data_IF_594051132114
#
_entry.id   IF_594051132114
#
_cell.length_a   1.000
_cell.length_b   1.000
_cell.length_c   1.000
_cell.angle_alpha   90.00
_cell.angle_beta   90.00
_cell.angle_gamma   90.00
#
_symmetry.space_group_name_H-M   'P 1'
#
loop_
_entity.id
_entity.type
_entity.pdbx_description
1 polymer ?
2 non-polymer ?
3 water ?
#
# COMPACT_ATOMS: atom_id res chain seq x y z
N UNK A 26 -17.69 0.31 -42.36
CA UNK A 26 -18.65 0.36 -43.45
C UNK A 26 -18.15 -0.42 -44.67
N UNK A 27 -16.99 -1.04 -44.53
CA UNK A 27 -16.42 -1.87 -45.58
C UNK A 27 -15.40 -2.82 -44.96
N UNK A 28 -15.45 -4.07 -45.39
CA UNK A 28 -14.54 -5.11 -44.89
C UNK A 28 -13.39 -5.27 -45.88
N UNK A 29 -12.19 -4.89 -45.46
CA UNK A 29 -11.01 -5.04 -46.30
C UNK A 29 -10.49 -6.48 -46.25
N UNK A 30 -9.60 -6.80 -47.20
CA UNK A 30 -8.99 -8.12 -47.24
C UNK A 30 -8.32 -8.43 -45.90
N UNK A 31 -8.51 -9.61 -45.34
CA UNK A 31 -7.83 -9.94 -44.09
C UNK A 31 -6.34 -10.21 -44.32
N UNK A 32 -5.56 -9.98 -43.28
CA UNK A 32 -4.12 -10.21 -43.36
C UNK A 32 -3.81 -11.70 -43.40
N UNK A 33 -2.75 -12.05 -44.13
CA UNK A 33 -2.25 -13.43 -44.15
C UNK A 33 -1.31 -13.60 -42.97
N UNK A 34 -1.70 -14.45 -42.02
CA UNK A 34 -0.99 -14.65 -40.77
C UNK A 34 -0.37 -16.04 -40.71
N UNK A 35 0.61 -16.26 -39.84
CA UNK A 35 1.16 -17.61 -39.67
C UNK A 35 0.13 -18.55 -39.07
N UNK A 36 0.42 -19.85 -39.20
CA UNK A 36 -0.48 -20.86 -38.69
C UNK A 36 -0.54 -20.81 -37.16
N UNK A 37 -1.69 -21.06 -36.55
CA UNK A 37 -1.75 -21.07 -35.08
C UNK A 37 -0.88 -22.13 -34.44
N UNK A 38 -0.47 -23.18 -35.18
CA UNK A 38 0.42 -24.17 -34.61
C UNK A 38 1.85 -23.65 -34.47
N UNK A 39 2.22 -22.58 -35.17
CA UNK A 39 3.58 -22.06 -35.11
C UNK A 39 3.63 -20.84 -34.20
N UNK A 40 2.52 -20.09 -34.15
CA UNK A 40 2.44 -18.86 -33.36
C UNK A 40 1.08 -18.86 -32.67
N UNK A 41 1.04 -19.33 -31.41
CA UNK A 41 -0.24 -19.60 -30.77
C UNK A 41 -1.06 -18.36 -30.47
N UNK A 42 -0.53 -17.15 -30.69
CA UNK A 42 -1.30 -15.94 -30.42
C UNK A 42 -2.33 -15.63 -31.50
N UNK A 43 -2.22 -16.22 -32.68
CA UNK A 43 -3.18 -16.00 -33.76
C UNK A 43 -4.30 -17.06 -33.75
N UNK A 44 -4.44 -17.81 -32.66
CA UNK A 44 -5.59 -18.69 -32.53
C UNK A 44 -6.86 -17.85 -32.51
N UNK A 45 -7.89 -18.31 -33.24
CA UNK A 45 -9.06 -17.50 -33.49
C UNK A 45 -9.82 -17.20 -32.19
N UNK A 46 -10.37 -15.99 -32.12
CA UNK A 46 -11.17 -15.58 -30.96
C UNK A 46 -12.41 -16.46 -30.81
N UNK A 47 -12.68 -16.89 -29.58
CA UNK A 47 -13.86 -17.68 -29.27
C UNK A 47 -14.22 -17.47 -27.81
N UNK A 48 -15.49 -17.76 -27.47
CA UNK A 48 -15.90 -17.57 -26.08
C UNK A 48 -15.22 -18.54 -25.13
N UNK A 49 -14.44 -19.50 -25.63
CA UNK A 49 -13.69 -20.44 -24.80
C UNK A 49 -12.25 -20.02 -24.57
N UNK A 50 -11.78 -18.93 -25.21
CA UNK A 50 -10.45 -18.41 -24.94
C UNK A 50 -10.41 -16.92 -24.64
N UNK A 51 -11.46 -16.16 -24.94
CA UNK A 51 -11.51 -14.74 -24.56
C UNK A 51 -12.97 -14.29 -24.51
N UNK A 52 -13.27 -13.39 -23.56
CA UNK A 52 -14.61 -12.89 -23.32
C UNK A 52 -14.54 -11.38 -23.14
N UNK A 53 -15.50 -10.67 -23.72
CA UNK A 53 -15.57 -9.22 -23.68
C UNK A 53 -16.83 -8.78 -22.94
N UNK A 54 -16.81 -7.51 -22.48
CA UNK A 54 -17.98 -6.90 -21.84
C UNK A 54 -18.77 -6.09 -22.87
N UNK A 55 -20.08 -6.01 -22.66
CA UNK A 55 -20.99 -5.34 -23.57
C UNK A 55 -21.12 -3.84 -23.29
N UNK A 56 -20.09 -3.23 -22.71
CA UNK A 56 -20.12 -1.81 -22.39
C UNK A 56 -19.46 -0.99 -23.49
N UNK A 63 -12.81 1.41 -28.24
CA UNK A 63 -11.97 0.28 -27.86
C UNK A 63 -12.72 -0.64 -26.90
N UNK A 64 -12.80 -1.92 -27.24
CA UNK A 64 -13.57 -2.86 -26.40
C UNK A 64 -12.93 -3.10 -25.05
N UNK A 65 -13.74 -3.60 -24.14
CA UNK A 65 -13.36 -3.84 -22.74
C UNK A 65 -13.29 -5.34 -22.53
N UNK A 66 -12.12 -5.82 -22.10
CA UNK A 66 -11.88 -7.26 -21.95
C UNK A 66 -12.41 -7.71 -20.58
N UNK A 67 -13.29 -8.72 -20.61
CA UNK A 67 -13.80 -9.33 -19.39
C UNK A 67 -12.88 -10.41 -18.87
N UNK A 68 -12.33 -11.25 -19.76
CA UNK A 68 -11.42 -12.28 -19.33
C UNK A 68 -10.91 -13.08 -20.51
N UNK A 69 -10.16 -14.12 -20.20
CA UNK A 69 -9.64 -15.01 -21.21
C UNK A 69 -8.41 -15.75 -20.71
N UNK A 70 -7.79 -16.49 -21.63
CA UNK A 70 -6.52 -17.12 -21.34
C UNK A 70 -5.42 -16.07 -21.25
N UNK A 71 -4.33 -16.43 -20.56
CA UNK A 71 -3.21 -15.49 -20.45
C UNK A 71 -2.60 -15.23 -21.82
N UNK A 72 -2.71 -16.18 -22.75
CA UNK A 72 -2.23 -15.97 -24.10
C UNK A 72 -3.08 -14.92 -24.82
N UNK A 73 -4.40 -15.02 -24.67
CA UNK A 73 -5.29 -14.02 -25.25
C UNK A 73 -5.14 -12.66 -24.58
N UNK A 74 -4.89 -12.64 -23.27
CA UNK A 74 -4.67 -11.38 -22.57
C UNK A 74 -3.40 -10.70 -23.06
N UNK A 75 -2.34 -11.49 -23.30
CA UNK A 75 -1.09 -10.93 -23.84
C UNK A 75 -1.30 -10.45 -25.27
N UNK A 76 -2.09 -11.18 -26.05
CA UNK A 76 -2.37 -10.75 -27.42
C UNK A 76 -3.05 -9.38 -27.45
N UNK A 77 -4.07 -9.18 -26.61
CA UNK A 77 -4.74 -7.89 -26.53
C UNK A 77 -3.90 -6.83 -25.81
N UNK A 78 -3.00 -7.25 -24.91
CA UNK A 78 -2.04 -6.32 -24.31
C UNK A 78 -1.12 -5.71 -25.35
N UNK A 79 -0.87 -6.41 -26.45
CA UNK A 79 0.02 -5.96 -27.52
C UNK A 79 -0.68 -6.13 -28.87
N UNK A 80 -1.90 -5.64 -28.96
CA UNK A 80 -2.71 -5.80 -30.16
C UNK A 80 -2.18 -4.93 -31.29
N UNK A 81 -2.37 -5.41 -32.53
CA UNK A 81 -1.87 -4.71 -33.70
C UNK A 81 -2.82 -3.64 -34.23
N UNK A 82 -4.12 -3.76 -33.96
CA UNK A 82 -5.07 -2.80 -34.52
C UNK A 82 -5.05 -1.47 -33.79
N UNK A 83 -4.91 -1.48 -32.46
CA UNK A 83 -5.01 -0.26 -31.69
C UNK A 83 -4.13 -0.33 -30.45
N UNK A 84 -3.85 0.83 -29.89
CA UNK A 84 -3.19 0.93 -28.59
C UNK A 84 -4.24 1.00 -27.50
N UNK A 85 -3.92 0.42 -26.34
CA UNK A 85 -4.87 0.32 -25.23
C UNK A 85 -4.15 0.65 -23.93
N UNK A 86 -3.79 1.93 -23.72
CA UNK A 86 -3.01 2.28 -22.52
C UNK A 86 -3.70 1.95 -21.21
N UNK A 87 -5.03 2.01 -21.15
CA UNK A 87 -5.72 1.68 -19.91
C UNK A 87 -5.56 0.20 -19.56
N UNK A 88 -5.65 -0.68 -20.56
CA UNK A 88 -5.44 -2.11 -20.33
C UNK A 88 -3.99 -2.41 -19.99
N UNK A 89 -3.04 -1.66 -20.56
CA UNK A 89 -1.63 -1.84 -20.21
C UNK A 89 -1.40 -1.46 -18.75
N UNK A 90 -1.92 -0.30 -18.33
CA UNK A 90 -1.76 0.15 -16.95
C UNK A 90 -2.42 -0.83 -15.98
N UNK A 91 -3.64 -1.26 -16.29
CA UNK A 91 -4.35 -2.18 -15.41
C UNK A 91 -3.69 -3.56 -15.36
N UNK A 92 -3.23 -4.05 -16.53
CA UNK A 92 -2.60 -5.37 -16.58
C UNK A 92 -1.32 -5.39 -15.75
N UNK A 93 -0.43 -4.43 -15.98
CA UNK A 93 0.86 -4.41 -15.28
C UNK A 93 0.70 -4.16 -13.79
N UNK A 94 -0.45 -3.62 -13.36
CA UNK A 94 -0.71 -3.48 -11.93
C UNK A 94 -1.23 -4.76 -11.31
N UNK A 95 -2.02 -5.55 -12.05
CA UNK A 95 -2.77 -6.66 -11.49
C UNK A 95 -2.30 -8.05 -11.94
N UNK A 96 -1.35 -8.14 -12.87
CA UNK A 96 -1.05 -9.43 -13.49
C UNK A 96 -0.47 -10.44 -12.51
N UNK A 97 0.12 -9.99 -11.40
CA UNK A 97 0.72 -10.94 -10.46
C UNK A 97 -0.31 -11.84 -9.81
N UNK A 98 -1.58 -11.46 -9.83
CA UNK A 98 -2.65 -12.29 -9.28
C UNK A 98 -3.06 -13.43 -10.21
N UNK A 99 -2.57 -13.45 -11.46
CA UNK A 99 -2.87 -14.56 -12.36
C UNK A 99 -1.68 -14.99 -13.22
N UNK A 100 -0.51 -14.39 -13.06
CA UNK A 100 0.64 -14.73 -13.88
C UNK A 100 1.91 -14.28 -13.18
N UNK A 101 2.94 -15.13 -13.24
CA UNK A 101 4.21 -14.80 -12.60
C UNK A 101 5.03 -13.85 -13.47
N UNK A 102 5.86 -13.00 -12.86
CA UNK A 102 6.69 -12.09 -13.68
C UNK A 102 7.57 -12.80 -14.68
N UNK A 103 8.12 -13.96 -14.33
CA UNK A 103 8.91 -14.73 -15.29
C UNK A 103 8.06 -15.23 -16.44
N UNK A 104 6.83 -15.69 -16.14
CA UNK A 104 5.94 -16.13 -17.21
C UNK A 104 5.56 -14.97 -18.12
N UNK A 105 5.33 -13.79 -17.55
CA UNK A 105 4.97 -12.62 -18.35
C UNK A 105 6.06 -12.29 -19.36
N UNK A 106 7.32 -12.32 -18.93
CA UNK A 106 8.42 -11.99 -19.83
C UNK A 106 8.55 -13.03 -20.93
N UNK A 107 8.41 -14.31 -20.60
CA UNK A 107 8.47 -15.36 -21.62
C UNK A 107 7.39 -15.17 -22.67
N UNK A 108 6.17 -14.85 -22.24
CA UNK A 108 5.07 -14.66 -23.17
C UNK A 108 5.28 -13.44 -24.06
N UNK A 109 5.86 -12.37 -23.51
CA UNK A 109 6.11 -11.18 -24.31
C UNK A 109 7.19 -11.42 -25.35
N UNK A 110 8.22 -12.20 -24.98
CA UNK A 110 9.25 -12.56 -25.95
C UNK A 110 8.68 -13.49 -27.01
N UNK A 111 7.87 -14.47 -26.58
CA UNK A 111 7.21 -15.36 -27.54
C UNK A 111 6.31 -14.58 -28.48
N UNK A 112 5.67 -13.52 -27.99
CA UNK A 112 4.84 -12.67 -28.85
C UNK A 112 5.69 -11.87 -29.82
N UNK A 113 6.94 -11.54 -29.45
CA UNK A 113 7.80 -10.72 -30.29
C UNK A 113 8.33 -11.51 -31.49
N UNK A 114 8.65 -12.79 -31.29
CA UNK A 114 9.29 -13.62 -32.30
C UNK A 114 8.22 -14.17 -33.23
N UNK A 115 7.77 -13.32 -34.14
CA UNK A 115 6.63 -13.63 -35.01
C UNK A 115 7.18 -14.29 -36.27
N UNK A 116 6.82 -15.53 -36.57
CA UNK A 116 7.22 -16.14 -37.84
C UNK A 116 6.35 -15.66 -38.98
N UNK A 117 6.95 -15.58 -40.16
CA UNK A 117 6.23 -15.18 -41.35
C UNK A 117 5.46 -16.35 -41.94
N UNK A 118 4.34 -16.10 -42.61
CA UNK A 118 3.53 -17.20 -43.14
C UNK A 118 4.27 -17.97 -44.23
N UNK A 119 3.96 -19.25 -44.32
CA UNK A 119 4.57 -20.10 -45.34
C UNK A 119 4.18 -19.58 -46.72
N UNK A 120 5.12 -19.45 -47.65
CA UNK A 120 4.79 -18.85 -48.96
C UNK A 120 3.61 -19.55 -49.64
N UNK A 121 2.83 -18.75 -50.37
CA UNK A 121 1.61 -19.22 -50.99
C UNK A 121 1.90 -20.43 -51.90
N UNK A 122 0.84 -21.21 -52.13
CA UNK A 122 0.95 -22.39 -52.98
C UNK A 122 1.51 -22.08 -54.37
N UNK A 123 1.38 -20.84 -54.83
CA UNK A 123 1.95 -20.45 -56.10
C UNK A 123 3.44 -20.12 -56.00
N UNK A 124 3.89 -19.63 -54.85
CA UNK A 124 5.30 -19.30 -54.65
C UNK A 124 5.99 -20.38 -53.83
N UNK A 136 4.13 -11.79 -52.17
CA UNK A 136 4.97 -10.74 -51.59
C UNK A 136 4.12 -9.54 -51.21
N UNK A 137 2.98 -9.37 -51.88
CA UNK A 137 2.06 -8.30 -51.52
C UNK A 137 1.44 -8.54 -50.15
N UNK A 138 1.07 -9.78 -49.86
CA UNK A 138 0.55 -10.10 -48.52
C UNK A 138 1.66 -10.06 -47.48
N UNK A 139 2.89 -10.41 -47.85
CA UNK A 139 3.99 -10.44 -46.89
C UNK A 139 4.41 -9.02 -46.50
N UNK A 140 4.53 -8.12 -47.48
CA UNK A 140 4.82 -6.72 -47.18
C UNK A 140 3.74 -6.12 -46.29
N UNK A 141 2.48 -6.46 -46.57
CA UNK A 141 1.37 -5.99 -45.74
C UNK A 141 1.45 -6.57 -44.34
N UNK A 142 1.79 -7.86 -44.23
CA UNK A 142 1.90 -8.52 -42.93
C UNK A 142 2.98 -7.89 -42.07
N UNK A 143 4.10 -7.47 -42.69
CA UNK A 143 5.19 -6.88 -41.92
C UNK A 143 4.84 -5.48 -41.44
N UNK A 144 4.24 -4.66 -42.31
CA UNK A 144 3.93 -3.28 -41.95
C UNK A 144 2.73 -3.19 -41.00
N UNK A 145 1.71 -4.03 -41.20
CA UNK A 145 0.48 -3.91 -40.44
C UNK A 145 0.39 -4.84 -39.23
N UNK A 146 1.21 -5.90 -39.17
CA UNK A 146 1.14 -6.82 -38.03
C UNK A 146 2.45 -6.92 -37.26
N UNK A 147 3.57 -7.19 -37.94
CA UNK A 147 4.83 -7.43 -37.23
C UNK A 147 5.31 -6.16 -36.54
N UNK A 148 5.46 -5.07 -37.29
CA UNK A 148 5.93 -3.83 -36.69
C UNK A 148 5.01 -3.33 -35.57
N UNK A 149 3.69 -3.24 -35.73
CA UNK A 149 2.86 -2.77 -34.61
C UNK A 149 2.97 -3.63 -33.37
N UNK A 150 2.87 -4.97 -33.50
CA UNK A 150 2.93 -5.84 -32.34
C UNK A 150 4.28 -5.70 -31.62
N UNK A 151 5.37 -5.67 -32.39
CA UNK A 151 6.69 -5.58 -31.77
C UNK A 151 6.89 -4.25 -31.07
N UNK A 152 6.25 -3.18 -31.56
CA UNK A 152 6.34 -1.90 -30.88
C UNK A 152 5.43 -1.84 -29.65
N UNK A 153 4.30 -2.55 -29.68
CA UNK A 153 3.45 -2.61 -28.49
C UNK A 153 4.15 -3.34 -27.36
N UNK A 154 4.93 -4.37 -27.68
CA UNK A 154 5.66 -5.12 -26.66
C UNK A 154 6.72 -4.25 -26.00
N UNK A 155 7.49 -3.51 -26.81
CA UNK A 155 8.50 -2.63 -26.25
C UNK A 155 7.88 -1.52 -25.41
N UNK A 156 6.67 -1.09 -25.76
CA UNK A 156 5.96 -0.13 -24.91
C UNK A 156 5.54 -0.76 -23.59
N UNK A 157 5.16 -2.04 -23.62
CA UNK A 157 4.85 -2.75 -22.39
C UNK A 157 6.10 -2.88 -21.51
N UNK A 158 7.23 -3.23 -22.12
CA UNK A 158 8.50 -3.24 -21.38
C UNK A 158 8.77 -1.89 -20.76
N UNK A 159 8.57 -0.81 -21.52
CA UNK A 159 8.88 0.53 -21.01
C UNK A 159 8.00 0.87 -19.80
N UNK A 160 6.70 0.59 -19.89
CA UNK A 160 5.81 0.80 -18.75
C UNK A 160 6.19 -0.09 -17.58
N UNK A 161 6.62 -1.33 -17.88
CA UNK A 161 6.96 -2.29 -16.84
C UNK A 161 8.14 -1.80 -15.99
N UNK A 162 9.21 -1.36 -16.63
CA UNK A 162 10.37 -0.88 -15.90
C UNK A 162 10.19 0.53 -15.34
N UNK A 163 9.32 1.34 -15.94
CA UNK A 163 9.11 2.69 -15.45
C UNK A 163 8.24 2.72 -14.20
N UNK A 164 7.17 1.93 -14.16
CA UNK A 164 6.18 2.00 -13.09
C UNK A 164 6.20 0.81 -12.14
N UNK A 165 6.97 -0.23 -12.42
CA UNK A 165 6.96 -1.44 -11.59
C UNK A 165 8.35 -2.07 -11.53
N UNK A 166 9.39 -1.26 -11.36
CA UNK A 166 10.74 -1.80 -11.32
C UNK A 166 10.99 -2.74 -10.14
N UNK A 167 10.11 -2.74 -9.13
CA UNK A 167 10.31 -3.63 -7.99
C UNK A 167 10.31 -5.09 -8.39
N UNK A 168 9.60 -5.45 -9.47
CA UNK A 168 9.68 -6.80 -10.01
C UNK A 168 11.12 -7.19 -10.34
N UNK A 169 11.86 -6.28 -10.97
CA UNK A 169 13.24 -6.53 -11.34
C UNK A 169 14.20 -6.41 -10.16
N UNK A 170 13.81 -5.70 -9.09
CA UNK A 170 14.63 -5.69 -7.89
C UNK A 170 14.46 -6.97 -7.09
N UNK A 171 13.24 -7.54 -7.09
CA UNK A 171 12.98 -8.80 -6.39
C UNK A 171 13.54 -10.00 -7.12
N UNK A 172 13.76 -9.90 -8.44
CA UNK A 172 14.19 -11.03 -9.26
C UNK A 172 15.24 -10.50 -10.24
N UNK A 173 16.52 -10.75 -9.94
CA UNK A 173 17.59 -10.26 -10.81
C UNK A 173 17.71 -11.08 -12.09
N UNK A 174 17.34 -12.36 -12.03
CA UNK A 174 17.34 -13.16 -13.25
C UNK A 174 16.33 -12.61 -14.27
N UNK A 175 15.21 -12.09 -13.78
CA UNK A 175 14.21 -11.48 -14.66
C UNK A 175 14.79 -10.28 -15.39
N UNK A 176 15.57 -9.45 -14.69
CA UNK A 176 16.14 -8.26 -15.30
C UNK A 176 17.20 -8.62 -16.33
N UNK A 177 18.01 -9.65 -16.04
CA UNK A 177 19.06 -10.05 -16.98
C UNK A 177 18.47 -10.71 -18.22
N UNK A 178 17.32 -11.37 -18.09
CA UNK A 178 16.64 -11.89 -19.28
C UNK A 178 16.14 -10.74 -20.17
N UNK A 179 15.56 -9.71 -19.56
CA UNK A 179 15.06 -8.57 -20.31
C UNK A 179 16.18 -7.82 -20.99
N UNK A 180 17.30 -7.59 -20.28
CA UNK A 180 18.44 -6.91 -20.89
C UNK A 180 19.04 -7.73 -22.02
N UNK A 181 19.12 -9.05 -21.84
CA UNK A 181 19.63 -9.92 -22.90
C UNK A 181 18.74 -9.88 -24.12
N UNK A 182 17.42 -9.91 -23.92
CA UNK A 182 16.51 -9.87 -25.06
C UNK A 182 16.54 -8.50 -25.74
N UNK A 183 16.59 -7.43 -24.96
CA UNK A 183 16.59 -6.08 -25.54
C UNK A 183 17.85 -5.84 -26.34
N UNK A 184 18.98 -6.43 -25.93
CA UNK A 184 20.21 -6.30 -26.70
C UNK A 184 20.09 -6.99 -28.06
N UNK A 185 19.44 -8.16 -28.10
CA UNK A 185 19.28 -8.92 -29.33
C UNK A 185 18.27 -8.31 -30.28
N UNK A 186 17.56 -7.26 -29.87
CA UNK A 186 16.56 -6.63 -30.73
C UNK A 186 17.29 -5.84 -31.81
N UNK A 187 17.02 -6.18 -33.07
CA UNK A 187 17.65 -5.54 -34.21
C UNK A 187 16.59 -4.79 -35.02
N UNK A 188 16.93 -3.57 -35.43
CA UNK A 188 15.99 -2.73 -36.15
C UNK A 188 16.13 -1.27 -35.76
N UNK A 189 16.30 -0.40 -36.76
CA UNK A 189 16.52 1.02 -36.46
C UNK A 189 15.26 1.68 -35.92
N UNK A 190 14.08 1.26 -36.37
CA UNK A 190 12.83 1.81 -35.85
C UNK A 190 12.61 1.48 -34.38
N UNK A 191 13.20 0.39 -33.88
CA UNK A 191 13.05 -0.01 -32.48
C UNK A 191 14.24 0.41 -31.62
N UNK A 192 15.24 1.06 -32.21
CA UNK A 192 16.41 1.48 -31.44
C UNK A 192 16.05 2.60 -30.46
N UNK A 193 15.20 3.54 -30.88
CA UNK A 193 14.71 4.55 -29.94
C UNK A 193 14.01 3.89 -28.76
N UNK A 194 13.17 2.89 -29.03
CA UNK A 194 12.51 2.16 -27.94
C UNK A 194 13.52 1.43 -27.06
N UNK A 195 14.50 0.76 -27.68
CA UNK A 195 15.47 -0.02 -26.92
C UNK A 195 16.32 0.87 -26.03
N UNK A 196 16.87 1.96 -26.60
CA UNK A 196 17.65 2.88 -25.78
C UNK A 196 16.81 3.60 -24.76
N UNK A 197 15.50 3.75 -25.00
CA UNK A 197 14.63 4.34 -23.99
C UNK A 197 14.43 3.40 -22.81
N UNK A 198 14.25 2.10 -23.07
CA UNK A 198 14.09 1.12 -21.99
C UNK A 198 15.37 1.05 -21.14
N UNK A 199 16.53 0.98 -21.80
CA UNK A 199 17.79 0.94 -21.07
C UNK A 199 18.04 2.23 -20.32
N UNK A 200 17.62 3.37 -20.87
CA UNK A 200 17.73 4.64 -20.16
C UNK A 200 16.97 4.61 -18.83
N UNK A 201 15.76 4.05 -18.84
CA UNK A 201 14.96 3.96 -17.62
C UNK A 201 15.60 2.99 -16.63
N UNK A 202 16.10 1.85 -17.13
CA UNK A 202 16.73 0.86 -16.26
C UNK A 202 17.94 1.47 -15.56
N UNK A 203 18.71 2.30 -16.27
CA UNK A 203 19.86 2.94 -15.65
C UNK A 203 19.43 3.88 -14.53
N UNK A 204 18.36 4.66 -14.75
CA UNK A 204 17.84 5.52 -13.68
C UNK A 204 17.43 4.71 -12.46
N UNK A 205 16.74 3.59 -12.67
CA UNK A 205 16.23 2.81 -11.55
C UNK A 205 17.35 2.05 -10.84
N UNK A 206 18.44 1.75 -11.53
CA UNK A 206 19.58 1.09 -10.90
C UNK A 206 20.37 2.02 -9.99
N UNK A 207 20.18 3.33 -10.09
CA UNK A 207 20.93 4.27 -9.25
C UNK A 207 20.35 4.35 -7.84
N UNK A 208 19.05 4.60 -7.73
CA UNK A 208 18.40 4.72 -6.43
C UNK A 208 18.17 3.35 -5.81
N UNK A 217 15.64 16.77 4.30
CA UNK A 217 15.10 17.05 2.98
C UNK A 217 14.97 18.57 2.77
N UNK A 218 14.24 18.97 1.74
CA UNK A 218 14.03 20.38 1.43
C UNK A 218 12.56 20.74 1.66
N UNK A 219 12.34 21.98 2.11
CA UNK A 219 11.03 22.43 2.56
C UNK A 219 10.62 23.71 1.83
N UNK A 220 9.33 23.80 1.52
CA UNK A 220 8.79 25.00 0.87
C UNK A 220 8.79 26.18 1.83
N UNK A 221 8.16 26.02 2.98
CA UNK A 221 8.17 26.98 4.07
C UNK A 221 9.08 26.48 5.18
N UNK A 222 9.66 27.34 5.99
CA UNK A 222 10.58 26.88 7.04
C UNK A 222 9.85 26.04 8.06
N UNK A 223 10.32 24.82 8.33
CA UNK A 223 9.62 23.98 9.30
C UNK A 223 9.82 24.50 10.71
N UNK A 224 8.87 24.25 11.62
CA UNK A 224 9.00 24.76 12.99
C UNK A 224 10.07 24.00 13.75
N UNK A 225 10.61 24.58 14.82
CA UNK A 225 11.70 23.92 15.55
C UNK A 225 11.24 22.68 16.29
N UNK A 226 12.20 21.77 16.52
CA UNK A 226 11.93 20.51 17.20
C UNK A 226 11.67 20.79 18.68
N UNK A 227 10.63 20.15 19.23
CA UNK A 227 10.22 20.37 20.61
C UNK A 227 10.77 19.27 21.51
N UNK A 228 11.38 19.68 22.63
CA UNK A 228 11.95 18.76 23.61
C UNK A 228 11.35 19.04 24.98
N UNK A 229 11.20 17.97 25.77
CA UNK A 229 10.56 18.07 27.07
C UNK A 229 11.57 17.70 28.14
N UNK A 230 11.54 16.47 28.66
CA UNK A 230 12.47 16.05 29.70
C UNK A 230 13.71 15.38 29.10
N UNK A 231 13.50 14.39 28.23
CA UNK A 231 14.61 13.82 27.49
C UNK A 231 15.18 14.86 26.53
N UNK A 232 16.50 14.91 26.46
CA UNK A 232 17.23 15.88 25.67
C UNK A 232 17.94 15.18 24.51
N UNK A 233 18.37 15.94 23.49
CA UNK A 233 18.94 15.30 22.29
C UNK A 233 20.11 14.38 22.63
N UNK A 234 20.09 13.19 22.01
CA UNK A 234 21.18 12.24 22.15
C UNK A 234 20.88 11.06 23.06
N UNK A 235 20.25 11.29 24.20
CA UNK A 235 20.03 10.23 25.18
C UNK A 235 18.77 9.46 24.80
N UNK A 236 18.90 8.61 23.78
CA UNK A 236 17.80 7.80 23.30
C UNK A 236 17.38 6.73 24.30
N UNK A 237 18.25 6.36 25.25
CA UNK A 237 17.91 5.31 26.20
C UNK A 237 16.81 5.77 27.16
N UNK A 238 16.69 7.08 27.40
CA UNK A 238 15.69 7.62 28.30
C UNK A 238 14.37 7.97 27.60
N UNK A 239 14.32 7.86 26.27
CA UNK A 239 13.11 8.22 25.53
C UNK A 239 11.93 7.40 25.99
N UNK A 240 10.80 8.07 26.20
CA UNK A 240 9.56 7.40 26.61
C UNK A 240 8.39 8.33 26.32
N UNK A 241 7.18 7.78 26.48
CA UNK A 241 5.97 8.55 26.18
C UNK A 241 5.91 9.86 26.97
N UNK A 242 6.24 9.82 28.26
CA UNK A 242 6.09 11.00 29.11
C UNK A 242 7.32 11.90 29.12
N UNK A 243 8.49 11.38 28.76
CA UNK A 243 9.70 12.21 28.75
C UNK A 243 9.87 13.00 27.46
N UNK A 244 9.40 12.47 26.33
CA UNK A 244 9.40 13.21 25.09
C UNK A 244 8.25 14.21 25.08
N UNK A 245 8.33 15.16 24.15
CA UNK A 245 7.32 16.22 24.04
C UNK A 245 6.10 15.71 23.27
N UNK A 246 4.89 16.00 23.75
CA UNK A 246 3.69 15.50 23.04
C UNK A 246 3.56 16.01 21.61
N UNK A 247 3.96 17.26 21.36
CA UNK A 247 3.95 17.78 19.99
C UNK A 247 4.86 16.95 19.10
N UNK A 248 6.09 16.70 19.58
CA UNK A 248 7.09 16.04 18.74
C UNK A 248 6.83 14.56 18.57
N UNK A 249 6.20 13.91 19.56
CA UNK A 249 5.75 12.52 19.36
C UNK A 249 4.80 12.44 18.18
N UNK A 250 3.82 13.35 18.14
CA UNK A 250 2.84 13.33 17.05
C UNK A 250 3.48 13.69 15.73
N UNK A 251 4.39 14.67 15.72
CA UNK A 251 5.07 15.05 14.50
C UNK A 251 5.89 13.90 13.93
N UNK A 252 6.69 13.25 14.80
CA UNK A 252 7.60 12.22 14.31
C UNK A 252 6.85 10.97 13.87
N UNK A 253 5.80 10.60 14.59
CA UNK A 253 4.98 9.47 14.13
C UNK A 253 4.20 9.83 12.88
N UNK A 254 3.80 11.10 12.73
CA UNK A 254 3.12 11.51 11.51
C UNK A 254 4.04 11.44 10.31
N UNK A 255 5.29 11.91 10.46
CA UNK A 255 6.26 11.78 9.38
C UNK A 255 6.52 10.32 9.07
N UNK A 256 6.71 9.49 10.10
CA UNK A 256 6.97 8.07 9.89
C UNK A 256 5.80 7.37 9.22
N UNK A 257 4.58 7.63 9.69
CA UNK A 257 3.42 7.00 9.08
C UNK A 257 3.14 7.55 7.69
N UNK A 258 3.49 8.81 7.43
CA UNK A 258 3.36 9.35 6.08
C UNK A 258 4.31 8.67 5.11
N UNK A 259 5.56 8.45 5.52
CA UNK A 259 6.52 7.78 4.65
C UNK A 259 6.16 6.32 4.42
N UNK A 260 5.67 5.64 5.46
CA UNK A 260 5.24 4.25 5.29
C UNK A 260 4.07 4.15 4.33
N UNK A 261 3.09 5.05 4.47
CA UNK A 261 1.90 5.04 3.62
C UNK A 261 2.26 5.35 2.17
N UNK A 262 3.20 6.28 1.96
CA UNK A 262 3.56 6.69 0.61
C UNK A 262 4.26 5.58 -0.16
N UNK A 263 4.93 4.67 0.53
CA UNK A 263 5.70 3.62 -0.14
C UNK A 263 4.85 2.44 -0.58
N UNK A 264 3.57 2.39 -0.21
CA UNK A 264 2.71 1.26 -0.58
C UNK A 264 2.24 1.45 -2.02
N UNK A 265 2.39 0.40 -2.82
CA UNK A 265 2.01 0.39 -4.24
C UNK A 265 0.81 -0.52 -4.46
N UNK A 266 -0.01 -0.24 -5.47
CA UNK A 266 -1.25 -1.02 -5.68
C UNK A 266 -1.05 -2.53 -5.77
N UNK A 267 0.05 -3.00 -6.39
CA UNK A 267 0.25 -4.43 -6.55
C UNK A 267 0.41 -5.16 -5.23
N UNK A 268 0.80 -4.45 -4.16
CA UNK A 268 0.86 -5.07 -2.84
C UNK A 268 -0.51 -5.41 -2.29
N UNK A 269 -1.57 -4.87 -2.87
CA UNK A 269 -2.95 -5.12 -2.44
C UNK A 269 -3.73 -6.02 -3.40
N UNK A 270 -3.36 -6.04 -4.68
CA UNK A 270 -4.11 -6.81 -5.66
C UNK A 270 -4.03 -8.30 -5.33
N UNK A 271 -5.18 -8.97 -5.40
CA UNK A 271 -5.24 -10.39 -5.10
C UNK A 271 -5.04 -10.75 -3.65
N UNK A 272 -5.07 -9.77 -2.74
CA UNK A 272 -4.85 -9.99 -1.31
C UNK A 272 -3.54 -10.73 -1.06
N UNK A 273 -2.50 -10.34 -1.81
CA UNK A 273 -1.20 -11.02 -1.70
C UNK A 273 -0.50 -10.74 -0.37
N UNK A 274 -0.96 -9.76 0.40
CA UNK A 274 -0.39 -9.54 1.72
C UNK A 274 -0.89 -10.53 2.76
N UNK A 275 -1.92 -11.32 2.44
CA UNK A 275 -2.44 -12.34 3.34
C UNK A 275 -2.08 -13.75 2.90
N UNK A 276 -1.34 -13.91 1.82
CA UNK A 276 -1.07 -15.21 1.21
C UNK A 276 0.37 -15.63 1.46
N UNK A 277 0.74 -16.77 0.84
CA UNK A 277 2.00 -17.44 1.14
C UNK A 277 3.20 -16.53 0.95
N UNK A 278 3.24 -15.80 -0.16
CA UNK A 278 4.36 -14.94 -0.51
C UNK A 278 4.11 -13.50 -0.09
N UNK A 279 3.67 -13.29 1.15
CA UNK A 279 3.32 -11.93 1.58
C UNK A 279 4.55 -11.07 1.80
N UNK A 280 5.63 -11.66 2.31
CA UNK A 280 6.82 -10.85 2.62
C UNK A 280 7.49 -10.31 1.37
N UNK A 281 7.38 -11.02 0.24
CA UNK A 281 8.01 -10.58 -0.99
C UNK A 281 7.11 -9.62 -1.77
N UNK A 282 5.82 -9.94 -1.88
CA UNK A 282 4.93 -9.17 -2.73
C UNK A 282 4.35 -7.94 -2.04
N UNK A 283 4.36 -7.88 -0.71
CA UNK A 283 3.76 -6.77 0.02
C UNK A 283 4.67 -6.33 1.18
N UNK A 284 5.91 -5.94 0.88
CA UNK A 284 6.81 -5.53 1.98
C UNK A 284 6.46 -4.18 2.58
N UNK A 285 5.98 -3.23 1.78
CA UNK A 285 5.66 -1.90 2.30
C UNK A 285 4.33 -1.90 3.05
N UNK A 286 3.33 -2.62 2.53
CA UNK A 286 2.05 -2.68 3.21
C UNK A 286 2.15 -3.40 4.55
N UNK A 287 2.94 -4.48 4.61
CA UNK A 287 3.13 -5.19 5.87
C UNK A 287 3.83 -4.31 6.90
N UNK A 288 4.83 -3.53 6.47
CA UNK A 288 5.46 -2.57 7.38
C UNK A 288 4.46 -1.55 7.90
N UNK A 289 3.50 -1.16 7.07
CA UNK A 289 2.45 -0.24 7.51
C UNK A 289 1.54 -0.89 8.54
N UNK A 290 1.13 -2.14 8.28
CA UNK A 290 0.27 -2.86 9.21
C UNK A 290 0.99 -3.14 10.52
N UNK A 291 2.25 -3.57 10.45
CA UNK A 291 2.97 -3.94 11.66
C UNK A 291 3.31 -2.72 12.51
N UNK A 292 3.60 -1.58 11.89
CA UNK A 292 3.79 -0.35 12.66
C UNK A 292 2.53 0.02 13.42
N UNK A 293 1.36 -0.06 12.76
CA UNK A 293 0.11 0.28 13.41
C UNK A 293 -0.22 -0.68 14.55
N UNK A 294 0.09 -1.97 14.37
CA UNK A 294 -0.13 -2.93 15.44
C UNK A 294 0.73 -2.61 16.66
N UNK A 295 2.02 -2.36 16.43
CA UNK A 295 2.94 -2.13 17.54
C UNK A 295 2.66 -0.80 18.24
N UNK A 296 2.28 0.23 17.49
CA UNK A 296 1.96 1.51 18.12
C UNK A 296 0.68 1.44 18.93
N UNK A 297 -0.34 0.74 18.41
CA UNK A 297 -1.57 0.54 19.17
C UNK A 297 -1.29 -0.19 20.48
N UNK A 298 -0.49 -1.26 20.42
CA UNK A 298 -0.12 -2.00 21.62
C UNK A 298 0.74 -1.16 22.55
N UNK A 299 1.53 -0.23 22.01
CA UNK A 299 2.36 0.63 22.86
C UNK A 299 1.50 1.58 23.68
N UNK A 300 0.49 2.21 23.06
CA UNK A 300 -0.39 3.11 23.81
C UNK A 300 -1.14 2.36 24.89
N UNK A 301 -1.63 1.15 24.58
CA UNK A 301 -2.30 0.33 25.58
C UNK A 301 -1.37 0.02 26.74
N UNK A 302 -0.15 -0.41 26.43
CA UNK A 302 0.81 -0.79 27.47
C UNK A 302 1.14 0.38 28.38
N UNK A 303 1.33 1.58 27.80
CA UNK A 303 1.68 2.75 28.62
C UNK A 303 0.59 3.06 29.63
N UNK A 304 -0.68 2.89 29.25
CA UNK A 304 -1.79 3.17 30.15
C UNK A 304 -1.85 2.13 31.26
N UNK A 305 -1.92 0.85 30.89
CA UNK A 305 -2.19 -0.22 31.85
C UNK A 305 -1.00 -0.42 32.79
N UNK A 306 0.23 -0.23 32.30
CA UNK A 306 1.40 -0.41 33.16
C UNK A 306 1.61 0.72 34.14
N UNK A 307 0.91 1.85 33.99
CA UNK A 307 0.96 2.94 34.97
C UNK A 307 0.04 2.57 36.12
N UNK A 308 0.61 1.96 37.16
CA UNK A 308 -0.20 1.42 38.26
C UNK A 308 -0.74 2.52 39.16
N UNK A 309 0.04 3.59 39.38
CA UNK A 309 -0.44 4.71 40.18
C UNK A 309 -1.56 5.44 39.43
N UNK A 310 -2.67 5.71 40.12
CA UNK A 310 -3.87 6.22 39.47
C UNK A 310 -3.63 7.61 38.87
N UNK A 311 -3.01 8.51 39.64
CA UNK A 311 -2.77 9.86 39.14
C UNK A 311 -1.78 9.84 37.97
N UNK A 312 -0.80 8.94 38.03
CA UNK A 312 0.13 8.77 36.92
C UNK A 312 -0.59 8.25 35.68
N UNK A 313 -1.56 7.35 35.88
CA UNK A 313 -2.27 6.77 34.75
C UNK A 313 -3.19 7.79 34.09
N UNK A 314 -3.84 8.65 34.88
CA UNK A 314 -4.67 9.71 34.33
C UNK A 314 -3.82 10.67 33.51
N UNK A 315 -2.60 10.97 33.99
CA UNK A 315 -1.70 11.84 33.24
C UNK A 315 -1.22 11.18 31.95
N UNK A 316 -0.97 9.86 31.99
CA UNK A 316 -0.55 9.14 30.79
C UNK A 316 -1.67 9.16 29.74
N UNK A 317 -2.91 8.87 30.16
CA UNK A 317 -4.02 8.93 29.23
C UNK A 317 -4.24 10.36 28.72
N UNK A 318 -4.08 11.35 29.61
CA UNK A 318 -4.21 12.74 29.20
C UNK A 318 -3.16 13.12 28.16
N UNK A 319 -1.92 12.67 28.35
CA UNK A 319 -0.87 12.96 27.38
C UNK A 319 -1.18 12.32 26.04
N UNK A 320 -1.74 11.11 26.04
CA UNK A 320 -2.09 10.42 24.80
C UNK A 320 -3.20 11.17 24.07
N UNK A 321 -4.15 11.76 24.81
CA UNK A 321 -5.20 12.55 24.19
C UNK A 321 -4.62 13.84 23.60
N UNK A 322 -3.58 14.39 24.23
CA UNK A 322 -2.90 15.55 23.66
C UNK A 322 -2.19 15.18 22.36
N UNK A 323 -1.55 14.01 22.31
CA UNK A 323 -0.92 13.54 21.08
C UNK A 323 -1.97 13.31 20.01
N UNK A 324 -3.10 12.73 20.39
CA UNK A 324 -4.25 12.63 19.49
C UNK A 324 -4.67 14.00 18.97
N UNK A 325 -4.65 15.02 19.84
CA UNK A 325 -5.03 16.38 19.45
C UNK A 325 -4.15 16.90 18.32
N UNK A 326 -2.84 16.64 18.39
CA UNK A 326 -1.92 17.11 17.35
C UNK A 326 -2.06 16.26 16.09
N UNK A 327 -2.33 14.96 16.26
CA UNK A 327 -2.63 14.10 15.11
C UNK A 327 -3.77 14.68 14.30
N UNK A 328 -4.83 15.15 14.97
CA UNK A 328 -5.97 15.73 14.27
C UNK A 328 -5.60 17.05 13.61
N UNK A 329 -4.75 17.84 14.26
CA UNK A 329 -4.26 19.08 13.63
C UNK A 329 -3.50 18.80 12.35
N UNK A 330 -2.76 17.69 12.30
CA UNK A 330 -1.94 17.32 11.16
C UNK A 330 -2.66 16.44 10.15
N UNK A 331 -3.95 16.17 10.35
CA UNK A 331 -4.74 15.31 9.47
C UNK A 331 -4.13 13.91 9.34
N UNK A 332 -3.59 13.41 10.46
CA UNK A 332 -3.05 12.05 10.52
C UNK A 332 -4.14 11.15 11.10
N UNK A 333 -5.00 10.63 10.23
CA UNK A 333 -6.08 9.75 10.66
C UNK A 333 -5.61 8.37 11.06
N UNK A 334 -4.47 7.91 10.54
CA UNK A 334 -3.89 6.66 11.01
C UNK A 334 -3.49 6.77 12.48
N UNK A 335 -2.86 7.88 12.85
CA UNK A 335 -2.49 8.07 14.24
C UNK A 335 -3.69 8.27 15.14
N UNK A 336 -4.71 8.97 14.64
CA UNK A 336 -5.95 9.16 15.41
C UNK A 336 -6.57 7.81 15.74
N UNK A 337 -6.69 6.93 14.74
CA UNK A 337 -7.34 5.64 14.95
C UNK A 337 -6.44 4.63 15.64
N UNK A 338 -5.12 4.82 15.61
CA UNK A 338 -4.24 4.04 16.47
C UNK A 338 -4.58 4.25 17.93
N UNK A 339 -4.82 5.51 18.33
CA UNK A 339 -5.11 5.82 19.72
C UNK A 339 -6.53 5.36 20.08
N UNK A 340 -7.47 5.51 19.16
CA UNK A 340 -8.84 5.03 19.39
C UNK A 340 -8.85 3.51 19.57
N UNK A 341 -8.09 2.79 18.73
CA UNK A 341 -8.00 1.34 18.88
C UNK A 341 -7.46 0.97 20.25
N UNK A 342 -6.50 1.75 20.75
CA UNK A 342 -5.88 1.44 22.04
C UNK A 342 -6.85 1.64 23.19
N UNK A 343 -7.61 2.75 23.19
CA UNK A 343 -8.56 2.98 24.27
C UNK A 343 -9.76 2.04 24.17
N UNK A 344 -10.00 1.47 22.99
CA UNK A 344 -11.06 0.49 22.79
C UNK A 344 -10.64 -0.93 23.16
N UNK A 345 -9.36 -1.16 23.45
CA UNK A 345 -8.94 -2.48 23.91
C UNK A 345 -9.61 -2.80 25.24
N UNK A 346 -9.91 -4.09 25.44
CA UNK A 346 -10.69 -4.50 26.62
C UNK A 346 -9.97 -4.15 27.91
N UNK A 347 -8.63 -4.13 27.90
CA UNK A 347 -7.90 -3.86 29.13
C UNK A 347 -7.90 -2.38 29.51
N UNK A 348 -7.99 -1.48 28.53
CA UNK A 348 -8.06 -0.04 28.82
C UNK A 348 -9.50 0.42 28.95
N UNK A 349 -10.39 -0.06 28.08
CA UNK A 349 -11.77 0.42 28.03
C UNK A 349 -12.49 0.24 29.37
N UNK A 350 -12.15 -0.80 30.13
CA UNK A 350 -12.82 -1.09 31.39
C UNK A 350 -12.33 -0.23 32.55
N UNK A 351 -11.35 0.64 32.34
CA UNK A 351 -10.81 1.48 33.42
C UNK A 351 -11.68 2.74 33.60
N UNK A 352 -12.85 2.52 34.21
CA UNK A 352 -13.83 3.60 34.37
C UNK A 352 -13.29 4.74 35.22
N UNK A 353 -12.59 4.43 36.30
CA UNK A 353 -12.07 5.48 37.17
C UNK A 353 -11.07 6.37 36.45
N UNK A 354 -10.27 5.80 35.55
CA UNK A 354 -9.30 6.60 34.81
C UNK A 354 -10.00 7.58 33.87
N UNK A 355 -10.98 7.10 33.10
CA UNK A 355 -11.67 7.96 32.14
C UNK A 355 -12.52 9.01 32.85
N UNK A 356 -13.08 8.68 34.02
CA UNK A 356 -13.92 9.64 34.75
C UNK A 356 -13.12 10.73 35.42
N UNK A 357 -11.82 10.54 35.66
CA UNK A 357 -10.96 11.54 36.26
C UNK A 357 -10.37 12.50 35.23
N UNK A 358 -10.58 12.27 33.94
CA UNK A 358 -10.06 13.16 32.91
C UNK A 358 -10.74 14.52 32.96
N UNK A 359 -10.03 15.54 32.46
CA UNK A 359 -10.66 16.83 32.22
C UNK A 359 -11.76 16.66 31.17
N UNK A 360 -12.88 17.35 31.38
CA UNK A 360 -13.99 17.24 30.44
C UNK A 360 -13.58 17.62 29.03
N UNK A 361 -12.67 18.56 28.89
CA UNK A 361 -12.24 18.94 27.55
C UNK A 361 -11.51 17.80 26.86
N UNK A 362 -10.63 17.10 27.57
CA UNK A 362 -9.91 15.99 26.96
C UNK A 362 -10.81 14.80 26.69
N UNK A 363 -11.83 14.59 27.52
CA UNK A 363 -12.76 13.49 27.28
C UNK A 363 -13.61 13.76 26.03
N UNK A 364 -14.01 15.02 25.82
CA UNK A 364 -14.79 15.36 24.62
C UNK A 364 -13.95 15.24 23.36
N UNK A 365 -12.65 15.52 23.44
CA UNK A 365 -11.76 15.32 22.30
C UNK A 365 -11.68 13.84 21.94
N UNK A 366 -11.55 12.99 22.96
CA UNK A 366 -11.49 11.54 22.71
C UNK A 366 -12.81 11.02 22.15
N UNK A 367 -13.93 11.47 22.72
CA UNK A 367 -15.23 11.04 22.20
C UNK A 367 -15.42 11.48 20.75
N UNK A 368 -14.96 12.69 20.42
CA UNK A 368 -15.00 13.14 19.04
C UNK A 368 -14.22 12.21 18.12
N UNK A 369 -13.04 11.74 18.56
CA UNK A 369 -12.25 10.82 17.75
C UNK A 369 -12.85 9.43 17.69
N UNK A 370 -13.50 8.97 18.76
CA UNK A 370 -14.15 7.66 18.75
C UNK A 370 -15.34 7.67 17.79
N UNK A 371 -16.03 8.81 17.66
CA UNK A 371 -17.15 8.93 16.74
C UNK A 371 -16.74 8.72 15.28
N UNK A 372 -15.48 8.98 14.93
CA UNK A 372 -15.05 8.85 13.54
C UNK A 372 -15.29 7.44 13.00
N UNK A 373 -15.10 6.43 13.84
CA UNK A 373 -15.20 5.04 13.41
C UNK A 373 -16.60 4.47 13.49
N UNK A 374 -17.50 5.11 14.24
CA UNK A 374 -18.85 4.57 14.42
C UNK A 374 -19.64 4.61 13.11
N UNK A 375 -20.63 3.72 13.03
CA UNK A 375 -21.50 3.60 11.86
C UNK A 375 -20.70 3.34 10.59
N UNK A 376 -19.82 2.34 10.66
CA UNK A 376 -18.97 1.93 9.54
C UNK A 376 -18.15 3.12 9.01
N UNK A 377 -17.49 3.81 9.94
CA UNK A 377 -16.57 4.91 9.62
C UNK A 377 -17.27 6.01 8.82
N UNK A 378 -18.51 6.30 9.18
CA UNK A 378 -19.29 7.30 8.45
C UNK A 378 -18.67 8.68 8.59
N UNK A 379 -18.47 9.15 9.83
CA UNK A 379 -17.92 10.48 10.04
C UNK A 379 -16.47 10.57 9.56
N UNK A 380 -15.73 9.46 9.60
CA UNK A 380 -14.35 9.49 9.10
C UNK A 380 -14.31 9.76 7.61
N UNK A 381 -15.19 9.12 6.84
CA UNK A 381 -15.16 9.26 5.39
C UNK A 381 -15.47 10.69 4.96
N UNK A 382 -16.45 11.33 5.60
CA UNK A 382 -16.78 12.70 5.21
C UNK A 382 -15.74 13.69 5.73
N UNK A 383 -15.05 13.36 6.82
CA UNK A 383 -13.97 14.22 7.31
C UNK A 383 -12.78 14.18 6.37
N UNK A 384 -12.41 12.97 5.90
CA UNK A 384 -11.28 12.82 4.99
C UNK A 384 -11.52 13.57 3.69
N UNK A 385 -12.74 13.47 3.13
CA UNK A 385 -13.08 14.16 1.90
C UNK A 385 -13.04 15.69 2.05
N UNK A 386 -13.18 16.21 3.28
CA UNK A 386 -13.27 17.65 3.49
C UNK A 386 -11.93 18.31 3.78
N UNK A 387 -10.97 17.59 4.35
CA UNK A 387 -9.69 18.20 4.71
C UNK A 387 -8.78 18.25 3.49
N UNK A 388 -7.73 19.06 3.60
CA UNK A 388 -6.71 19.27 2.57
C UNK A 388 -5.38 18.63 2.99
N UNK A 389 -4.57 18.20 2.04
CA UNK A 389 -3.26 17.61 2.38
C UNK A 389 -2.30 18.67 2.87
N UNK A 390 -1.21 18.28 3.56
CA UNK A 390 -0.74 16.92 3.88
C UNK A 390 -1.63 16.15 4.85
N UNK A 391 -1.89 14.88 4.55
CA UNK A 391 -2.70 14.03 5.41
C UNK A 391 -2.19 12.60 5.30
N UNK A 392 -2.56 11.78 6.28
CA UNK A 392 -2.26 10.36 6.29
C UNK A 392 -3.57 9.60 6.47
N UNK A 393 -4.20 9.15 5.38
CA UNK A 393 -5.47 8.43 5.51
C UNK A 393 -5.29 7.09 6.21
N UNK A 394 -6.41 6.52 6.63
CA UNK A 394 -6.43 5.23 7.30
C UNK A 394 -6.45 4.11 6.27
N UNK A 395 -5.44 3.24 6.31
CA UNK A 395 -5.33 2.17 5.34
C UNK A 395 -6.39 1.08 5.53
N UNK A 396 -6.94 0.92 6.74
CA UNK A 396 -7.75 -0.23 7.03
C UNK A 396 -9.02 -0.32 6.20
N UNK A 397 -9.70 0.81 6.00
CA UNK A 397 -10.94 0.79 5.22
C UNK A 397 -10.66 0.38 3.77
N UNK A 398 -9.52 0.79 3.21
CA UNK A 398 -9.16 0.36 1.86
C UNK A 398 -8.96 -1.15 1.80
N UNK A 399 -8.27 -1.72 2.79
CA UNK A 399 -7.99 -3.16 2.78
C UNK A 399 -9.27 -3.98 2.90
N UNK A 400 -10.23 -3.50 3.69
CA UNK A 400 -11.50 -4.22 3.81
C UNK A 400 -12.32 -4.11 2.53
N UNK A 401 -12.28 -2.94 1.87
CA UNK A 401 -12.92 -2.79 0.57
C UNK A 401 -12.40 -3.84 -0.41
N UNK A 402 -11.07 -3.99 -0.47
CA UNK A 402 -10.46 -4.91 -1.42
C UNK A 402 -10.67 -6.36 -1.00
N UNK A 403 -10.55 -6.66 0.30
CA UNK A 403 -10.81 -8.03 0.75
C UNK A 403 -12.26 -8.44 0.51
N UNK A 404 -13.19 -7.49 0.53
CA UNK A 404 -14.60 -7.85 0.31
C UNK A 404 -14.88 -8.10 -1.17
N UNK A 405 -14.28 -7.32 -2.08
CA UNK A 405 -14.48 -7.58 -3.49
C UNK A 405 -13.71 -8.81 -3.95
N UNK A 406 -12.57 -9.11 -3.30
CA UNK A 406 -11.84 -10.34 -3.62
C UNK A 406 -12.68 -11.57 -3.30
N UNK A 407 -13.37 -11.56 -2.15
CA UNK A 407 -14.19 -12.73 -1.79
C UNK A 407 -15.46 -12.80 -2.61
N UNK A 408 -15.98 -11.66 -3.07
CA UNK A 408 -17.20 -11.63 -3.85
C UNK A 408 -16.99 -12.11 -5.27
N UNK A 409 -16.10 -11.46 -6.01
CA UNK A 409 -15.83 -11.83 -7.39
C UNK A 409 -14.94 -13.06 -7.45
N UNK A 410 -15.13 -13.86 -8.49
CA UNK A 410 -14.37 -15.09 -8.67
C UNK A 410 -13.14 -14.84 -9.54
N UNK A 411 -12.09 -15.63 -9.29
CA UNK A 411 -10.86 -15.49 -10.06
C UNK A 411 -11.01 -15.97 -11.49
N UNK A 412 -12.01 -16.79 -11.78
CA UNK A 412 -12.22 -17.33 -13.12
C UNK A 412 -13.66 -17.13 -13.54
N UNK A 413 -13.86 -16.98 -14.85
CA UNK A 413 -15.19 -16.78 -15.41
C UNK A 413 -15.98 -18.09 -15.47
N UNK A 417 -15.86 -25.34 -21.04
CA UNK A 417 -14.52 -25.20 -21.60
C UNK A 417 -13.45 -24.89 -20.57
N UNK A 418 -12.32 -24.37 -21.03
CA UNK A 418 -11.23 -24.05 -20.13
C UNK A 418 -11.57 -22.83 -19.28
N UNK A 419 -11.20 -22.90 -17.99
CA UNK A 419 -11.45 -21.78 -17.08
C UNK A 419 -10.61 -20.58 -17.49
N UNK A 420 -11.26 -19.44 -17.68
CA UNK A 420 -10.60 -18.22 -18.13
C UNK A 420 -10.40 -17.25 -16.99
N UNK A 421 -9.27 -16.54 -17.02
CA UNK A 421 -8.94 -15.57 -15.97
C UNK A 421 -9.96 -14.45 -16.00
N UNK A 422 -10.54 -14.14 -14.84
CA UNK A 422 -11.51 -13.06 -14.72
C UNK A 422 -10.74 -11.74 -14.57
N UNK A 423 -10.61 -11.00 -15.68
CA UNK A 423 -9.89 -9.75 -15.62
C UNK A 423 -10.75 -8.61 -15.09
N UNK A 424 -12.09 -8.71 -15.23
CA UNK A 424 -12.96 -7.69 -14.67
C UNK A 424 -12.78 -7.56 -13.17
N UNK A 425 -12.59 -8.69 -12.48
CA UNK A 425 -12.28 -8.65 -11.05
C UNK A 425 -11.03 -7.81 -10.79
N UNK A 426 -9.99 -8.03 -11.59
CA UNK A 426 -8.74 -7.28 -11.42
C UNK A 426 -8.95 -5.81 -11.74
N UNK A 427 -9.77 -5.49 -12.75
CA UNK A 427 -10.03 -4.10 -13.07
C UNK A 427 -10.76 -3.40 -11.93
N UNK A 428 -11.70 -4.10 -11.29
CA UNK A 428 -12.40 -3.55 -10.14
C UNK A 428 -11.42 -3.27 -8.99
N UNK A 429 -10.55 -4.23 -8.71
CA UNK A 429 -9.56 -4.06 -7.64
C UNK A 429 -8.56 -2.97 -8.00
N UNK A 430 -8.16 -2.89 -9.28
CA UNK A 430 -7.29 -1.80 -9.71
C UNK A 430 -7.98 -0.44 -9.64
N UNK A 431 -9.30 -0.40 -9.72
CA UNK A 431 -10.00 0.87 -9.60
C UNK A 431 -10.07 1.34 -8.14
N UNK A 432 -10.09 0.41 -7.20
CA UNK A 432 -10.03 0.79 -5.78
C UNK A 432 -8.65 1.38 -5.46
N UNK A 433 -7.58 0.65 -5.82
CA UNK A 433 -6.23 1.14 -5.55
C UNK A 433 -5.90 2.39 -6.37
N UNK A 434 -6.46 2.51 -7.58
CA UNK A 434 -6.22 3.70 -8.38
C UNK A 434 -6.70 4.96 -7.71
N UNK A 435 -7.84 4.90 -7.03
CA UNK A 435 -8.35 6.05 -6.30
C UNK A 435 -7.41 6.46 -5.17
N UNK A 436 -6.71 5.48 -4.58
CA UNK A 436 -5.71 5.80 -3.55
C UNK A 436 -4.48 6.43 -4.18
N UNK A 437 -4.00 5.86 -5.29
CA UNK A 437 -2.78 6.35 -5.92
C UNK A 437 -2.94 7.76 -6.44
N UNK A 438 -4.12 8.09 -6.98
CA UNK A 438 -4.33 9.35 -7.68
C UNK A 438 -4.72 10.50 -6.74
N UNK A 439 -4.79 10.27 -5.45
CA UNK A 439 -5.02 11.37 -4.51
C UNK A 439 -3.79 12.28 -4.49
N UNK A 440 -4.01 13.58 -4.69
CA UNK A 440 -2.93 14.57 -4.74
C UNK A 440 -2.63 15.00 -3.32
N UNK A 441 -1.61 14.38 -2.73
CA UNK A 441 -1.23 14.58 -1.35
C UNK A 441 0.12 15.31 -1.31
N UNK A 442 0.40 15.95 -0.18
CA UNK A 442 1.60 16.79 -0.02
C UNK A 442 2.53 16.24 1.05
N UNK A 443 3.83 16.50 0.95
CA UNK A 443 4.73 16.10 2.04
C UNK A 443 4.58 17.04 3.23
N UNK A 444 4.81 16.50 4.41
CA UNK A 444 4.70 17.30 5.62
C UNK A 444 5.86 18.28 5.74
N UNK A 445 5.55 19.48 6.19
CA UNK A 445 6.55 20.52 6.40
C UNK A 445 7.06 20.47 7.85
N UNK A 446 7.66 19.33 8.19
CA UNK A 446 8.15 19.07 9.53
C UNK A 446 9.52 18.41 9.43
N UNK A 447 10.43 18.81 10.32
CA UNK A 447 11.78 18.27 10.30
C UNK A 447 11.84 16.93 10.99
N UNK A 448 12.66 16.03 10.45
CA UNK A 448 12.80 14.67 11.01
C UNK A 448 13.84 14.70 12.12
N UNK A 449 13.49 14.10 13.26
CA UNK A 449 14.41 13.88 14.36
C UNK A 449 14.83 12.42 14.34
N UNK A 450 16.07 12.09 13.95
CA UNK A 450 16.40 10.69 13.69
C UNK A 450 16.34 9.78 14.92
N UNK A 451 16.74 10.26 16.10
CA UNK A 451 16.71 9.40 17.28
C UNK A 451 15.28 9.05 17.68
N UNK A 452 14.37 10.04 17.64
CA UNK A 452 12.97 9.74 17.90
C UNK A 452 12.41 8.81 16.83
N UNK A 453 12.80 9.03 15.57
CA UNK A 453 12.37 8.16 14.48
C UNK A 453 12.77 6.71 14.76
N UNK A 454 14.02 6.49 15.15
CA UNK A 454 14.48 5.14 15.43
C UNK A 454 13.78 4.56 16.65
N UNK A 455 13.48 5.40 17.65
CA UNK A 455 12.76 4.93 18.82
C UNK A 455 11.39 4.38 18.46
N UNK A 456 10.66 5.08 17.58
CA UNK A 456 9.35 4.60 17.15
C UNK A 456 9.47 3.43 16.17
N UNK A 457 10.53 3.39 15.37
CA UNK A 457 10.72 2.28 14.45
C UNK A 457 10.96 0.96 15.19
N UNK A 458 11.67 1.03 16.32
CA UNK A 458 12.08 -0.16 17.06
C UNK A 458 11.28 -0.37 18.35
N UNK A 459 10.06 0.16 18.42
CA UNK A 459 9.22 -0.09 19.57
C UNK A 459 8.77 -1.56 19.57
N UNK A 460 8.98 -2.24 20.68
CA UNK A 460 8.60 -3.65 20.84
C UNK A 460 7.86 -3.81 22.17
N UNK A 461 6.59 -3.39 22.24
CA UNK A 461 5.87 -3.45 23.52
C UNK A 461 5.64 -4.87 24.05
N UNK A 462 5.51 -5.87 23.17
CA UNK A 462 5.24 -7.23 23.63
C UNK A 462 6.40 -7.83 24.42
N UNK A 463 7.62 -7.32 24.25
CA UNK A 463 8.77 -7.88 24.92
C UNK A 463 9.08 -9.27 24.40
N UNK A 464 9.14 -10.25 25.30
CA UNK A 464 9.37 -11.64 24.93
C UNK A 464 8.09 -12.42 24.72
N UNK A 465 6.94 -11.91 25.16
CA UNK A 465 5.70 -12.65 25.13
C UNK A 465 5.09 -12.66 23.73
N UNK A 466 4.18 -13.60 23.50
CA UNK A 466 3.47 -13.69 22.24
C UNK A 466 2.18 -12.86 22.31
N UNK A 467 1.40 -12.88 21.23
CA UNK A 467 0.20 -12.06 21.15
C UNK A 467 -0.80 -12.39 22.25
N UNK A 468 -1.21 -13.66 22.35
CA UNK A 468 -2.21 -14.03 23.34
C UNK A 468 -1.67 -13.90 24.76
N UNK A 469 -0.38 -14.16 24.96
CA UNK A 469 0.22 -14.01 26.29
C UNK A 469 0.25 -12.55 26.70
N UNK A 470 0.55 -11.65 25.75
CA UNK A 470 0.65 -10.23 26.07
C UNK A 470 -0.71 -9.64 26.43
N UNK A 471 -1.78 -10.08 25.76
CA UNK A 471 -3.11 -9.59 26.10
C UNK A 471 -3.57 -10.16 27.44
N UNK A 472 -3.22 -11.41 27.74
CA UNK A 472 -3.50 -11.96 29.07
C UNK A 472 -2.78 -11.16 30.15
N UNK A 473 -1.53 -10.79 29.90
CA UNK A 473 -0.78 -9.99 30.87
C UNK A 473 -1.41 -8.63 31.08
N UNK A 474 -1.82 -7.96 30.00
CA UNK A 474 -2.43 -6.64 30.12
C UNK A 474 -3.79 -6.68 30.80
N UNK A 475 -4.58 -7.73 30.57
CA UNK A 475 -5.88 -7.80 31.21
C UNK A 475 -5.74 -8.14 32.69
N UNK A 476 -4.78 -9.00 33.04
CA UNK A 476 -4.54 -9.30 34.46
C UNK A 476 -4.03 -8.05 35.18
N UNK A 477 -3.16 -7.28 34.54
CA UNK A 477 -2.70 -6.03 35.12
C UNK A 477 -3.83 -5.01 35.22
N UNK A 478 -4.77 -5.03 34.27
CA UNK A 478 -5.92 -4.15 34.36
C UNK A 478 -6.78 -4.47 35.58
N UNK A 479 -7.02 -5.76 35.84
CA UNK A 479 -7.78 -6.17 37.02
C UNK A 479 -7.05 -5.82 38.32
N UNK A 480 -5.72 -5.73 38.29
CA UNK A 480 -4.98 -5.38 39.50
C UNK A 480 -5.09 -3.89 39.82
N UNK A 481 -4.94 -3.03 38.81
CA UNK A 481 -4.95 -1.59 39.06
C UNK A 481 -6.34 -1.03 39.27
N UNK A 482 -7.38 -1.68 38.77
CA UNK A 482 -8.76 -1.31 39.06
C UNK A 482 -9.61 -2.57 39.10
N UNK A 483 -9.79 -3.16 40.28
CA UNK A 483 -10.52 -4.44 40.37
C UNK A 483 -11.98 -4.30 39.97
N UNK A 484 -12.61 -5.45 39.75
CA UNK A 484 -14.02 -5.47 39.37
C UNK A 484 -14.88 -4.94 40.52
N UNK A 485 -15.70 -3.94 40.22
CA UNK A 485 -16.66 -3.37 41.18
C UNK A 485 -15.99 -2.68 42.35
N UNK A 486 -14.81 -2.08 42.16
CA UNK A 486 -14.15 -1.38 43.25
C UNK A 486 -14.71 0.03 43.38
N UNK A 487 -14.77 0.53 44.62
CA UNK A 487 -15.35 1.85 44.88
C UNK A 487 -14.40 2.97 44.50
N UNK A 488 -13.09 2.77 44.68
CA UNK A 488 -12.07 3.73 44.25
C UNK A 488 -10.84 2.94 43.87
N UNK A 489 -10.02 3.45 42.96
CA UNK A 489 -8.82 2.71 42.54
C UNK A 489 -7.82 2.59 43.67
N UNK A 490 -7.21 1.42 43.84
CA UNK A 490 -6.23 1.24 44.92
C UNK A 490 -5.00 2.11 44.68
N UNK A 491 -4.27 2.36 45.77
CA UNK A 491 -3.10 3.21 45.73
C UNK A 491 -1.85 2.37 45.48
N UNK A 492 -1.10 2.75 44.44
CA UNK A 492 0.16 2.13 44.07
C UNK A 492 1.26 3.18 44.05
N UNK A 493 2.50 2.81 44.36
CA UNK A 493 3.59 3.80 44.37
C UNK A 493 3.89 4.33 42.97
N UNK A 494 4.29 5.59 42.93
CA UNK A 494 4.65 6.22 41.66
C UNK A 494 6.04 5.74 41.22
N UNK A 495 6.13 5.17 40.03
CA UNK A 495 7.41 4.67 39.53
C UNK A 495 8.22 5.74 38.80
N UNK A 496 7.57 6.79 38.32
CA UNK A 496 8.28 7.87 37.63
C UNK A 496 8.97 8.77 38.64
N UNK A 497 10.27 8.98 38.46
CA UNK A 497 11.00 9.97 39.23
C UNK A 497 11.04 11.33 38.54
N UNK A 498 10.01 11.64 37.75
CA UNK A 498 9.91 12.91 37.04
C UNK A 498 8.45 13.37 37.08
N UNK A 499 8.27 14.68 36.94
CA UNK A 499 6.93 15.26 36.98
C UNK A 499 6.11 14.83 35.77
N UNK A 500 4.81 14.62 35.99
CA UNK A 500 3.88 14.26 34.92
C UNK A 500 3.10 15.47 34.41
N UNK A 501 3.55 16.68 34.72
CA UNK A 501 2.88 17.87 34.19
C UNK A 501 3.23 18.03 32.72
N UNK A 502 2.21 18.17 31.89
CA UNK A 502 2.40 18.26 30.44
C UNK A 502 2.83 19.67 30.05
N UNK A 503 3.73 19.80 29.06
CA UNK A 503 4.08 21.12 28.54
C UNK A 503 3.06 21.72 27.58
N UNK A 504 1.91 21.07 27.40
CA UNK A 504 0.92 21.54 26.46
C UNK A 504 1.24 21.16 25.04
N UNK A 505 0.42 21.64 24.11
CA UNK A 505 0.62 21.38 22.69
C UNK A 505 0.70 22.69 21.91
N UNK A 506 1.19 23.75 22.56
CA UNK A 506 1.43 25.01 21.88
C UNK A 506 2.93 25.14 21.59
N UNK A 507 3.33 25.31 20.34
CA UNK A 507 4.77 25.31 20.01
C UNK A 507 5.43 26.65 20.35
N UNK A 508 6.72 26.73 20.04
CA UNK A 508 7.57 27.89 20.35
C UNK A 508 7.61 28.17 21.85
X LIG B 1 -2.32 1.91 -3.11
X LIG B 1 -2.56 1.65 -0.73
X LIG B 1 -2.37 2.06 0.59
X LIG B 1 -1.38 3.64 -1.53
X LIG B 1 -1.21 4.02 -0.19
X LIG B 1 1.00 5.93 -2.03
X LIG B 1 -0.48 5.81 -2.37
X LIG B 1 -2.07 2.42 -1.76
X LIG B 1 -2.90 1.22 1.71
X LIG B 1 -1.70 3.25 0.84
X LIG B 1 -1.96 0.88 2.58
X LIG B 1 -3.83 1.87 2.40
X LIG B 1 -3.45 0.10 1.29
X LIG B 1 -0.89 4.43 -2.54
X LIG B 1 1.84 5.21 -3.02
X LIG B 1 -2.60 0.72 -3.23
X LIG B 1 -2.25 2.69 -4.04
#
# INVERSE_FOLDING_TARGET
>A
MSYYHHHHHHLESTSLYKKAGFENLYFQEQPLRLPSPEVYRFVVKDSEENIVFEDNLQSRSGIPIIKGGTVVKLIERLTYHMYADPNFVRTFLTTYRSFCKPQELLSLLIERFEIPEPEPTDADKLAIEKGEQPISADLKRFRKEYVQPVQLRILNVFRHWVEHHFYDFERDLELLERLESFISSVRGKAMKKWVESIAKIIRRKKQAQANGVSHNITFESPPPPIEWHISKPGQFETFDLMTLHPIEIARQLTLLESDLYRKVQPSELVGSVWTKEDKEINSPNLLKMIRHTTNLTLWFEKCIVEAENFEERVAVLSRIIEILQVFQDLNNFNGVLEIVSAVNSVSVYRLDHTFEALQERKRKILDEAVELSQDHFKKYLVKLKSINPPCVPFFGIYLTNILKTEEGNNDFLKKKGKDLINFSKRRKVAEITGEIQQYQNQPYCLRIEPDMRRFFENLNPMGSASEKEFTDYLFNKSLEIEPRNCKQPPRFPRKSTFSLKSPGIRPNTGRHGS
>B hetero
1 A1IL1 N1 C4 C5 C6 C10 C17 C16 C2 C3 C9 F11 F12 F13 N14 N15 O7 O8
#
